data_IF_425437798876
#
_entry.id   IF_425437798876
#
_cell.length_a   1.000
_cell.length_b   1.000
_cell.length_c   1.000
_cell.angle_alpha   90.00
_cell.angle_beta   90.00
_cell.angle_gamma   90.00
#
_symmetry.space_group_name_H-M   'P 1'
#
loop_
_entity.id
_entity.type
_entity.pdbx_description
1 polymer ?
#
# COMPACT_ATOMS: atom_id res chain seq x y z
N UNK A 1 5.63 11.52 -10.18
CA UNK A 1 5.33 12.14 -9.51
C UNK A 1 6.94 11.54 -8.59
N UNK A 2 6.55 10.54 -8.18
CA UNK A 2 7.79 10.11 -6.81
C UNK A 2 8.66 10.04 -7.66
N UNK A 3 9.07 9.38 -9.04
CA UNK A 3 10.75 9.92 -9.68
C UNK A 3 11.03 10.82 -9.79
N UNK A 4 10.47 12.41 -9.89
CA UNK A 4 10.78 13.38 -9.75
C UNK A 4 11.36 13.76 -8.21
N UNK A 5 10.46 12.94 -7.76
CA UNK A 5 10.63 13.62 -5.73
C UNK A 5 11.72 13.28 -5.67
N UNK A 6 12.00 11.44 -6.20
CA UNK A 6 13.24 11.07 -5.96
C UNK A 6 14.83 11.62 -6.24
N UNK A 7 14.93 12.03 -7.64
CA UNK A 7 15.75 12.97 -8.25
C UNK A 7 16.17 14.10 -7.74
N UNK A 8 15.12 14.64 -6.96
CA UNK A 8 14.98 16.04 -6.40
C UNK A 8 15.77 16.04 -5.10
N UNK A 9 15.97 15.10 -3.94
CA UNK A 9 16.00 14.24 -3.08
C UNK A 9 17.47 14.17 -3.08
N UNK A 10 18.45 13.26 -4.36
CA UNK A 10 19.63 13.16 -4.29
C UNK A 10 20.21 13.96 -4.69
N UNK A 11 19.78 14.80 -6.14
CA UNK A 11 20.47 15.71 -6.86
C UNK A 11 19.49 17.12 -6.19
N UNK A 12 19.45 17.96 -5.26
CA UNK A 12 19.20 18.94 -5.13
C UNK A 12 19.52 19.86 -6.11
N UNK A 13 18.25 20.76 -7.04
CA UNK A 13 18.85 22.32 -7.85
C UNK A 13 19.00 21.62 -9.29
N UNK A 14 19.76 20.38 -9.36
CA UNK A 14 20.28 19.65 -10.40
C UNK A 14 18.94 19.58 -11.35
N UNK A 15 18.72 19.65 -12.86
CA UNK A 15 18.20 19.53 -13.99
C UNK A 15 18.63 19.04 -15.01
N UNK A 16 20.01 18.91 -14.89
CA UNK A 16 20.88 18.12 -16.34
C UNK A 16 20.03 16.86 -17.08
N UNK A 17 19.57 17.14 -17.71
CA UNK A 17 18.30 15.77 -18.61
C UNK A 17 19.53 14.90 -18.53
N UNK A 18 20.64 15.08 -19.10
CA UNK A 18 21.59 13.75 -19.60
C UNK A 18 21.47 12.72 -17.96
N UNK A 19 21.85 13.46 -16.76
CA UNK A 19 22.01 12.93 -15.78
C UNK A 19 20.41 12.06 -15.43
N UNK A 20 19.62 12.73 -15.68
CA UNK A 20 17.81 12.45 -15.66
C UNK A 20 18.04 11.20 -16.28
N UNK A 21 18.53 11.04 -17.58
CA UNK A 21 18.57 9.62 -18.53
C UNK A 21 19.14 8.51 -18.06
N UNK A 22 20.52 8.66 -17.45
CA UNK A 22 20.94 8.01 -17.22
C UNK A 22 20.58 7.36 -15.65
N UNK A 23 19.64 7.93 -14.68
CA UNK A 23 19.43 7.98 -13.82
C UNK A 23 18.05 6.98 -14.12
N UNK A 24 16.94 6.97 -15.13
CA UNK A 24 15.29 6.28 -15.48
C UNK A 24 15.47 5.30 -15.28
N UNK A 25 16.57 4.32 -15.80
CA UNK A 25 16.67 2.69 -15.45
C UNK A 25 16.93 2.20 -13.77
N UNK A 26 16.98 3.15 -12.68
CA UNK A 26 17.78 3.09 -12.03
C UNK A 26 15.87 3.19 -10.71
N UNK A 27 15.42 4.07 -11.58
CA UNK A 27 14.51 4.65 -11.10
C UNK A 27 13.00 4.16 -10.99
N UNK A 28 12.76 3.20 -12.77
CA UNK A 28 11.38 3.42 -13.12
C UNK A 28 11.76 1.38 -13.77
N UNK A 29 11.01 0.36 -13.09
CA UNK A 29 10.90 -0.72 -13.46
C UNK A 29 10.95 -0.94 -15.15
N UNK A 30 11.55 -1.87 -15.47
CA UNK A 30 11.97 -2.11 -17.20
C UNK A 30 10.26 -2.55 -17.66
N UNK A 31 9.69 -2.90 -17.28
CA UNK A 31 8.63 -3.40 -17.79
C UNK A 31 7.56 -1.93 -17.87
N UNK A 32 8.04 -0.95 -17.93
CA UNK A 32 7.30 0.67 -18.25
C UNK A 32 8.84 1.58 -19.28
N UNK A 33 9.67 0.54 -19.84
CA UNK A 33 10.61 1.36 -20.57
C UNK A 33 11.25 0.44 -21.51
N UNK A 34 10.42 -0.28 -22.42
CA UNK A 34 9.73 -1.28 -23.26
C UNK A 34 10.53 -0.52 -24.42
N UNK A 35 10.00 0.33 -24.63
CA UNK A 35 10.09 1.67 -25.94
C UNK A 35 11.55 2.91 -25.56
N UNK A 36 12.18 2.81 -26.90
CA UNK A 36 12.90 4.07 -26.22
C UNK A 36 12.24 5.43 -26.38
N UNK A 37 10.66 5.58 -26.85
CA UNK A 37 9.21 6.77 -26.60
C UNK A 37 9.49 6.65 -25.70
N UNK A 38 9.32 5.23 -24.62
CA UNK A 38 8.81 5.63 -23.06
C UNK A 38 10.03 6.21 -22.89
N UNK A 39 11.34 6.12 -22.38
CA UNK A 39 12.25 6.69 -22.38
C UNK A 39 11.75 8.38 -22.68
N UNK A 40 11.76 8.93 -23.51
CA UNK A 40 11.49 10.05 -23.73
C UNK A 40 10.30 10.94 -23.51
N UNK A 41 9.13 10.11 -23.06
CA UNK A 41 8.15 10.12 -22.74
C UNK A 41 8.63 10.52 -20.69
N UNK A 42 9.02 9.62 -20.17
CA UNK A 42 9.64 9.53 -18.95
C UNK A 42 10.37 10.76 -18.55
N UNK A 43 11.09 11.19 -19.17
CA UNK A 43 12.10 12.05 -19.32
C UNK A 43 11.58 13.96 -19.02
N UNK A 44 10.87 13.70 -20.17
CA UNK A 44 9.86 14.90 -20.67
C UNK A 44 8.71 15.00 -19.54
N UNK A 45 7.94 14.39 -18.52
CA UNK A 45 7.37 13.94 -17.43
C UNK A 45 8.13 14.49 -16.54
N UNK A 46 9.24 14.18 -16.28
CA UNK A 46 10.00 14.54 -14.85
C UNK A 46 10.41 15.35 -14.87
N UNK A 47 10.99 16.43 -15.94
CA UNK A 47 11.37 17.50 -16.04
C UNK A 47 10.57 18.79 -15.55
N UNK A 48 9.22 18.02 -16.53
CA UNK A 48 8.22 18.68 -16.57
C UNK A 48 7.65 18.92 -15.12
N UNK A 49 7.66 18.29 -14.18
CA UNK A 49 7.31 18.12 -12.54
C UNK A 49 8.30 19.19 -11.93
N UNK A 50 9.77 18.69 -11.90
CA UNK A 50 11.00 19.76 -11.31
C UNK A 50 10.77 20.57 -11.92
N UNK A 51 10.11 21.40 -12.72
CA UNK A 51 10.06 22.89 -13.09
C UNK A 51 8.81 22.81 -12.43
N UNK A 52 7.30 22.46 -11.89
CA UNK A 52 6.55 22.41 -11.49
C UNK A 52 6.83 23.44 -9.79
N UNK A 53 5.84 24.58 -9.50
CA UNK A 53 5.72 24.95 -8.45
C UNK A 53 6.04 24.66 -6.83
N UNK A 54 6.01 23.04 -6.93
CA UNK A 54 6.56 21.84 -5.73
C UNK A 54 8.26 22.52 -5.84
N UNK A 55 8.50 21.99 -6.79
CA UNK A 55 9.94 21.70 -6.47
C UNK A 55 10.35 23.60 -6.56
N UNK A 56 9.98 24.28 -7.02
CA UNK A 56 10.44 26.37 -6.89
C UNK A 56 10.42 26.66 -5.77
N UNK A 57 9.61 25.99 -4.87
CA UNK A 57 9.43 26.65 -3.35
C UNK A 57 11.00 26.99 -2.67
N UNK A 58 11.12 28.09 -2.42
CA UNK A 58 12.95 28.78 -1.97
C UNK A 58 13.08 27.85 -0.52
N UNK A 59 13.95 26.76 -0.60
CA UNK A 59 14.39 26.29 0.40
C UNK A 59 13.12 24.71 0.15
N UNK A 60 12.83 24.18 -0.86
CA UNK A 60 11.90 22.58 -0.27
C UNK A 60 13.03 21.93 0.63
N UNK A 61 12.85 21.46 1.57
CA UNK A 61 13.53 20.32 2.44
C UNK A 61 13.06 19.28 1.77
N UNK A 62 14.54 18.29 1.20
CA UNK A 62 14.67 17.04 1.08
C UNK A 62 13.74 16.47 2.10
N UNK A 63 13.70 16.44 3.26
CA UNK A 63 13.31 15.43 4.79
C UNK A 63 11.35 15.49 4.41
N UNK A 64 11.13 17.14 3.84
CA UNK A 64 9.71 17.26 3.35
C UNK A 64 9.60 16.29 2.22
N UNK A 65 10.34 15.97 1.27
CA UNK A 65 10.27 15.75 -0.12
C UNK A 65 9.64 14.14 -0.16
N UNK A 66 10.39 13.23 1.09
CA UNK A 66 10.68 12.48 1.87
C UNK A 66 9.21 11.92 2.43
N UNK A 67 9.02 12.65 3.23
CA UNK A 67 7.75 12.77 3.92
C UNK A 67 6.27 13.07 3.10
N UNK A 68 6.66 13.43 2.02
CA UNK A 68 5.41 12.95 0.86
C UNK A 68 5.39 12.13 0.26
N UNK A 69 6.48 11.31 -0.12
CA UNK A 69 6.56 10.04 -0.86
C UNK A 69 5.73 9.66 0.29
N UNK A 70 6.83 9.56 1.52
CA UNK A 70 5.90 8.00 2.48
C UNK A 70 4.68 8.41 2.96
N UNK A 71 3.87 9.42 3.24
CA UNK A 71 2.72 9.60 2.83
C UNK A 71 1.36 9.44 1.91
N UNK A 72 2.27 9.37 0.52
CA UNK A 72 1.85 9.35 -0.87
C UNK A 72 1.87 7.34 -0.75
N UNK A 73 2.75 6.85 -0.26
CA UNK A 73 2.85 5.31 -0.50
C UNK A 73 1.68 5.06 0.87
N UNK A 74 1.48 5.54 2.01
CA UNK A 74 0.56 5.21 2.88
C UNK A 74 -0.64 5.05 2.25
N UNK A 75 -1.13 5.81 2.01
CA UNK A 75 -2.36 6.10 1.08
C UNK A 75 -2.57 5.67 0.02
N UNK A 76 -1.77 5.34 -0.78
CA UNK A 76 -2.01 4.69 -2.05
C UNK A 76 -1.95 3.08 -2.16
N UNK A 77 -1.23 2.50 -1.46
CA UNK A 77 -1.24 1.34 -0.67
C UNK A 77 -1.38 0.57 0.58
N UNK A 78 -2.63 0.53 0.95
CA UNK A 78 -2.58 0.19 2.35
C UNK A 78 -2.98 -1.34 2.70
N UNK A 79 -3.06 -1.68 1.43
CA UNK A 79 -3.35 -2.95 1.66
C UNK A 79 -1.90 -3.84 1.58
N UNK A 80 -0.35 -3.46 0.93
CA UNK A 80 0.98 -3.86 0.92
C UNK A 80 1.45 -3.47 2.49
N UNK A 81 1.06 -2.83 2.86
CA UNK A 81 1.12 -1.93 4.32
C UNK A 81 0.24 -2.77 5.20
N UNK A 82 -0.22 -4.13 5.12
CA UNK A 82 -1.25 -4.93 6.06
C UNK A 82 -0.11 -5.77 6.60
N UNK A 83 -1.02 -6.51 7.80
CA UNK A 83 -0.26 -7.86 8.56
C UNK A 83 -1.24 -8.85 8.18
N UNK A 84 -0.86 -9.61 7.71
CA UNK A 84 -1.15 -10.96 7.13
C UNK A 84 -1.51 -12.00 7.88
N UNK A 85 -2.75 -12.59 7.93
CA UNK A 85 -3.26 -13.88 8.67
C UNK A 85 -3.85 -14.81 7.60
N UNK A 86 -3.48 -16.17 7.75
CA UNK A 86 -3.84 -17.36 7.20
C UNK A 86 -5.43 -17.64 8.01
N UNK A 87 -6.90 -17.87 7.74
CA UNK A 87 -8.00 -17.93 8.50
C UNK A 87 -8.33 -18.96 8.23
N UNK A 88 -9.29 -19.93 8.50
CA UNK A 88 -10.44 -20.40 8.30
C UNK A 88 -12.26 -19.79 8.85
N UNK A 89 -12.96 -19.23 7.85
CA UNK A 89 -14.62 -18.55 8.18
C UNK A 89 -14.88 -19.82 8.87
N UNK A 90 -15.36 -19.86 10.18
CA UNK A 90 -16.01 -20.95 10.62
C UNK A 90 -17.98 -20.45 10.72
N UNK A 91 -18.51 -19.19 11.02
CA UNK A 91 -19.26 -18.54 11.62
C UNK A 91 -19.76 -17.21 10.74
N UNK A 92 -20.98 -16.72 10.84
CA UNK A 92 -21.05 -15.24 10.74
C UNK A 92 -22.00 -15.23 9.21
N UNK A 93 -21.82 -13.88 8.87
CA UNK A 93 -22.19 -13.63 7.06
C UNK A 93 -21.02 -14.36 6.39
N UNK A 94 -22.04 -15.03 5.15
CA UNK A 94 -21.88 -15.46 3.48
C UNK A 94 -20.42 -14.83 3.00
N UNK A 95 -19.47 -15.67 3.22
CA UNK A 95 -18.47 -15.25 2.01
C UNK A 95 -17.90 -16.14 1.42
N UNK A 96 -17.61 -15.81 -0.01
CA UNK A 96 -17.29 -16.56 -1.24
C UNK A 96 -15.99 -17.95 -0.65
N UNK A 97 -15.37 -17.83 0.13
CA UNK A 97 -14.20 -18.97 0.31
C UNK A 97 -14.45 -18.91 1.85
N UNK A 98 -14.36 -19.57 2.50
CA UNK A 98 -13.96 -20.05 3.88
C UNK A 98 -12.72 -19.87 4.41
N UNK A 99 -11.57 -19.90 3.29
CA UNK A 99 -10.19 -20.43 3.59
C UNK A 99 -9.66 -18.88 2.96
N UNK A 100 -9.02 -18.14 3.93
CA UNK A 100 -9.32 -16.55 4.11
C UNK A 100 -8.14 -15.97 4.25
N UNK A 101 -7.45 -14.96 4.06
CA UNK A 101 -6.37 -14.14 4.02
C UNK A 101 -6.94 -12.67 4.81
N UNK A 102 -6.79 -12.45 6.47
CA UNK A 102 -6.90 -11.48 7.14
C UNK A 102 -5.98 -10.44 6.91
N UNK A 103 -5.91 -9.06 6.02
CA UNK A 103 -5.17 -8.26 6.09
C UNK A 103 -5.25 -7.01 7.07
N UNK A 104 -4.73 -6.83 7.99
CA UNK A 104 -4.95 -5.65 9.35
C UNK A 104 -3.92 -4.55 8.44
N UNK A 105 -4.88 -2.91 8.33
CA UNK A 105 -3.50 -2.00 8.30
C UNK A 105 -3.89 -0.99 9.03
N UNK A 106 -3.63 0.28 8.64
CA UNK A 106 -4.16 1.41 9.01
C UNK A 106 -5.81 2.17 8.83
N UNK A 107 -5.71 1.69 7.75
CA UNK A 107 -7.55 1.78 6.94
C UNK A 107 -8.44 1.41 7.93
N UNK A 108 -7.98 -0.32 7.92
CA UNK A 108 -9.04 -1.33 9.03
C UNK A 108 -8.62 -2.76 8.35
N UNK A 109 -9.70 -3.54 8.95
CA UNK A 109 -9.32 -4.94 8.46
C UNK A 109 -10.37 -5.31 7.61
N UNK A 110 -9.49 -6.37 6.66
CA UNK A 110 -9.77 -6.97 5.01
C UNK A 110 -9.70 -8.33 4.94
N UNK A 111 -10.71 -8.87 4.20
CA UNK A 111 -10.99 -9.91 4.16
C UNK A 111 -10.30 -10.58 2.67
N UNK A 112 -9.40 -11.08 2.30
CA UNK A 112 -9.13 -11.36 0.73
C UNK A 112 -8.80 -12.83 0.37
N UNK A 113 -8.80 -13.13 -0.56
CA UNK A 113 -8.60 -14.42 -1.09
C UNK A 113 -7.02 -14.44 -1.67
N UNK A 114 -6.81 -15.80 -1.78
CA UNK A 114 -5.75 -16.39 -2.11
C UNK A 114 -5.32 -15.59 -3.84
N UNK A 115 -6.14 -14.73 -4.60
CA UNK A 115 -6.11 -14.06 -5.64
C UNK A 115 -5.98 -12.63 -5.21
N UNK A 116 -5.31 -12.25 -4.13
CA UNK A 116 -5.64 -10.98 -3.63
C UNK A 116 -6.99 -10.03 -3.64
N UNK A 117 -8.01 -10.86 -4.26
CA UNK A 117 -9.39 -10.23 -4.48
C UNK A 117 -9.92 -10.00 -2.74
N UNK A 118 -10.81 -8.66 -2.73
CA UNK A 118 -10.57 -8.28 -1.61
C UNK A 118 -12.36 -8.69 -1.30
N UNK A 119 -12.88 -10.00 -0.34
CA UNK A 119 -14.38 -10.32 -0.07
C UNK A 119 -14.71 -9.47 0.60
N UNK A 120 -13.84 -8.99 1.91
CA UNK A 120 -14.65 -7.93 2.92
C UNK A 120 -13.69 -7.04 3.48
N UNK A 121 -14.06 -6.00 3.63
CA UNK A 121 -13.39 -4.21 4.17
C UNK A 121 -14.19 -4.24 5.37
N UNK A 122 -14.03 -4.17 6.48
CA UNK A 122 -14.16 -3.36 7.74
C UNK A 122 -13.49 -2.76 8.06
N UNK A 123 -13.97 -1.02 8.36
CA UNK A 123 -13.17 -0.25 8.40
C UNK A 123 -13.39 -0.03 9.89
N UNK A 124 -12.34 0.63 10.85
CA UNK A 124 -12.45 0.71 12.31
C UNK A 124 -13.75 0.90 12.35
N UNK A 125 -14.35 1.96 11.85
CA UNK A 125 -15.84 2.14 12.57
C UNK A 125 -17.03 1.42 12.62
N UNK A 126 -16.78 0.22 11.66
CA UNK A 126 -17.87 -0.49 11.70
C UNK A 126 -17.64 -2.42 12.81
N UNK A 127 -16.32 -1.68 13.51
CA UNK A 127 -15.87 -2.56 14.24
C UNK A 127 -16.18 -2.61 15.69
N UNK A 128 -17.18 -3.33 16.26
CA UNK A 128 -17.58 -2.95 17.73
C UNK A 128 -16.82 -3.49 18.84
N UNK A 129 -16.30 -5.22 18.30
CA UNK A 129 -15.38 -5.74 19.57
C UNK A 129 -14.93 -6.49 18.73
N UNK A 130 -14.10 -6.70 19.58
CA UNK A 130 -12.54 -7.67 19.03
C UNK A 130 -12.35 -9.05 20.12
N UNK A 131 -12.46 -10.31 19.76
CA UNK A 131 -12.38 -11.13 21.34
C UNK A 131 -11.53 -12.15 20.30
N UNK A 132 -11.05 -12.76 21.29
CA UNK A 132 -10.16 -14.32 21.31
C UNK A 132 -10.22 -15.16 22.34
N UNK A 133 -10.59 -16.37 21.83
CA UNK A 133 -10.11 -17.22 23.24
C UNK A 133 -9.26 -18.10 22.21
N UNK A 134 -8.03 -18.39 23.17
CA UNK A 134 -7.23 -19.10 23.49
C UNK A 134 -7.18 -20.87 24.33
N UNK A 135 -7.92 -21.62 23.62
CA UNK A 135 -8.74 -22.87 24.41
C UNK A 135 -7.16 -23.05 24.68
N UNK A 136 -6.39 -23.60 25.62
CA UNK A 136 -4.95 -24.31 25.92
C UNK A 136 -5.05 -25.71 25.53
N UNK A 137 -6.44 -26.18 25.51
CA UNK A 137 -6.21 -27.84 25.01
C UNK A 137 -6.57 -28.09 23.76
N UNK A 138 -6.85 -27.41 22.80
CA UNK A 138 -7.13 -27.58 21.18
C UNK A 138 -5.73 -26.95 20.67
N UNK A 139 -5.41 -27.17 19.27
CA UNK A 139 -4.43 -26.58 18.82
C UNK A 139 -4.83 -25.49 17.83
N UNK A 140 -6.29 -25.01 17.61
CA UNK A 140 -6.56 -23.56 17.12
C UNK A 140 -6.74 -23.00 17.62
N UNK A 141 -6.57 -21.75 17.70
CA UNK A 141 -7.16 -20.33 18.19
C UNK A 141 -8.29 -19.75 17.63
N UNK A 142 -9.22 -19.33 18.11
CA UNK A 142 -10.52 -18.63 17.69
C UNK A 142 -10.75 -17.47 17.97
N UNK A 143 -11.03 -16.39 17.11
CA UNK A 143 -11.21 -14.64 16.95
C UNK A 143 -12.65 -14.38 16.21
N UNK A 144 -13.48 -13.83 17.07
CA UNK A 144 -14.72 -13.36 16.76
C UNK A 144 -14.67 -11.66 16.64
N UNK A 145 -15.24 -11.23 15.16
CA UNK A 145 -15.58 -9.47 15.04
C UNK A 145 -16.80 -9.69 14.86
N UNK A 146 -17.52 -8.82 16.04
CA UNK A 146 -18.57 -8.14 16.13
C UNK A 146 -18.69 -6.99 15.21
N UNK A 147 -19.39 -7.40 14.18
CA UNK A 147 -19.25 -5.49 13.62
C UNK A 147 -20.76 -5.04 13.18
N UNK A 148 -21.17 -3.73 12.90
CA UNK A 148 -22.27 -3.25 12.61
C UNK A 148 -23.18 -4.22 11.72
N UNK A 149 -23.15 -5.12 10.97
CA UNK A 149 -23.71 -6.29 10.24
C UNK A 149 -23.64 -7.21 10.59
N UNK A 150 -23.10 -7.54 11.90
CA UNK A 150 -23.03 -8.78 12.22
C UNK A 150 -21.71 -9.43 12.56
N UNK A 151 -21.87 -10.58 13.19
CA UNK A 151 -20.64 -11.35 14.23
C UNK A 151 -19.75 -12.44 12.76
N UNK A 152 -18.72 -12.03 12.40
CA UNK A 152 -17.88 -13.12 12.13
C UNK A 152 -17.08 -14.19 12.93
N UNK A 153 -16.82 -15.28 12.98
CA UNK A 153 -15.73 -16.02 13.63
C UNK A 153 -14.88 -16.99 13.01
N UNK A 154 -13.59 -16.47 13.26
CA UNK A 154 -12.64 -17.40 12.48
C UNK A 154 -11.96 -18.11 12.99
N UNK A 155 -11.27 -18.98 12.95
CA UNK A 155 -9.73 -19.83 13.57
C UNK A 155 -8.83 -20.29 12.93
N UNK A 156 -7.29 -19.89 13.63
CA UNK A 156 -6.26 -20.05 12.72
C UNK A 156 -5.99 -21.34 13.01
N UNK A 157 -5.57 -21.89 12.19
CA UNK A 157 -4.87 -23.13 12.31
C UNK A 157 -3.20 -23.23 13.26
#
# INVERSE_FOLDING_TARGET
MVVAQRYYIEHPNDKDEQRIQALLTDYIPDSYLQKEEDIIVWMKTIISKLKSPYFQEARMDPLKVKRDIVSYAKHKWPLLFSRYYEVCKHSGPTLPKNDVIIAVNWTGVYVVDEQEQVLLELPFTDIKTVSSNRNCKMDFERFNLDTVKGEYTFTTP
#
